data_IF_348769042039
#
_entry.id   IF_348769042039
#
_cell.length_a   1.000
_cell.length_b   1.000
_cell.length_c   1.000
_cell.angle_alpha   90.00
_cell.angle_beta   90.00
_cell.angle_gamma   90.00
#
_symmetry.space_group_name_H-M   'P 1'
#
loop_
_entity.id
_entity.type
_entity.pdbx_description
1 polymer ?
#
# COMPACT_ATOMS: atom_id res chain seq x y z
N UNK A 1 14.75 -4.15 -35.67
CA UNK A 1 14.55 -3.26 -34.89
C UNK A 1 13.52 -3.45 -33.96
N UNK A 2 13.86 -3.21 -32.61
CA UNK A 2 14.45 -3.10 -31.31
C UNK A 2 12.02 -3.65 -30.63
N UNK A 3 11.90 -4.49 -30.34
CA UNK A 3 11.46 -5.33 -29.32
C UNK A 3 11.17 -4.24 -27.78
N UNK A 4 11.06 -3.47 -27.91
CA UNK A 4 10.67 -2.45 -26.80
C UNK A 4 9.81 -3.89 -25.84
N UNK A 5 10.17 -4.50 -25.01
CA UNK A 5 10.19 -5.17 -24.08
C UNK A 5 9.89 -4.34 -22.85
N UNK A 6 8.98 -3.44 -22.55
CA UNK A 6 8.39 -3.35 -21.75
C UNK A 6 8.43 -3.78 -20.06
N UNK A 7 9.68 -3.15 -19.38
CA UNK A 7 10.11 -3.88 -18.23
C UNK A 7 9.34 -3.81 -17.19
N UNK A 8 8.64 -5.24 -17.01
CA UNK A 8 8.63 -5.66 -15.73
C UNK A 8 7.45 -5.26 -14.76
N UNK A 9 6.31 -6.37 -15.19
CA UNK A 9 5.67 -6.95 -14.32
C UNK A 9 5.39 -6.32 -12.88
N UNK A 10 4.36 -5.82 -12.25
CA UNK A 10 4.19 -5.61 -10.89
C UNK A 10 4.54 -5.69 -9.64
N UNK A 11 5.73 -5.64 -9.72
CA UNK A 11 6.50 -5.65 -8.53
C UNK A 11 5.82 -5.12 -7.37
N UNK A 12 5.00 -5.05 -6.84
CA UNK A 12 5.09 -4.58 -5.71
C UNK A 12 6.21 -5.27 -4.27
N UNK A 13 7.58 -4.76 -4.59
CA UNK A 13 8.04 -5.41 -3.33
C UNK A 13 8.14 -4.15 -2.26
N UNK A 14 8.30 -4.93 -1.22
CA UNK A 14 8.52 -3.76 0.32
C UNK A 14 9.30 -2.65 -0.24
N UNK A 15 10.51 -3.00 -0.92
CA UNK A 15 11.79 -2.27 -1.11
C UNK A 15 11.63 -1.22 -2.29
N UNK A 16 9.93 -1.93 -2.82
CA UNK A 16 10.00 -0.85 -4.29
C UNK A 16 9.88 0.83 -3.85
N UNK A 17 10.12 1.34 -5.69
CA UNK A 17 10.01 2.92 -5.46
C UNK A 17 8.52 3.03 -5.04
N UNK A 18 8.37 4.16 -3.33
CA UNK A 18 6.99 4.38 -3.50
C UNK A 18 6.27 5.80 -4.44
N UNK A 19 5.38 4.81 -4.88
CA UNK A 19 4.68 5.78 -5.98
C UNK A 19 3.07 6.04 -5.61
N UNK A 20 2.30 5.51 -4.33
CA UNK A 20 0.72 5.88 -4.07
C UNK A 20 1.06 6.93 -3.07
N UNK A 21 0.55 7.58 -2.76
CA UNK A 21 0.41 8.71 -1.57
C UNK A 21 -1.20 8.38 -0.31
N UNK A 22 -1.07 8.68 0.34
CA UNK A 22 -1.76 8.55 1.43
C UNK A 22 -2.24 9.82 1.86
N UNK A 23 -3.12 10.71 1.32
CA UNK A 23 -3.36 11.77 2.20
C UNK A 23 -3.92 11.88 3.47
N UNK A 24 -4.09 11.81 4.47
CA UNK A 24 -4.76 11.74 5.69
C UNK A 24 -5.00 13.34 6.33
N UNK A 25 -6.04 13.80 6.95
CA UNK A 25 -6.22 15.06 7.90
C UNK A 25 -6.01 15.20 9.05
N UNK A 26 -5.07 15.36 10.09
CA UNK A 26 -4.30 14.86 11.68
C UNK A 26 -4.85 15.68 12.08
N UNK A 27 -5.10 15.71 13.67
CA UNK A 27 -5.02 16.92 14.36
C UNK A 27 -3.34 17.53 14.77
N UNK A 28 -3.52 19.08 15.01
CA UNK A 28 -2.41 19.33 15.49
C UNK A 28 -1.18 18.65 16.07
N UNK A 29 -1.79 18.24 17.20
CA UNK A 29 -1.00 17.09 18.06
C UNK A 29 -0.61 15.79 18.27
N UNK A 30 -1.45 15.19 17.00
CA UNK A 30 -0.87 14.18 16.72
C UNK A 30 0.14 14.38 15.21
N UNK A 31 0.25 15.55 15.03
CA UNK A 31 0.96 15.59 13.54
C UNK A 31 2.24 16.05 14.45
N UNK A 32 2.00 17.16 15.74
CA UNK A 32 3.30 17.06 16.00
C UNK A 32 4.11 15.61 17.05
N UNK A 33 3.31 15.20 17.22
CA UNK A 33 3.79 14.12 17.92
C UNK A 33 4.43 12.98 16.81
N UNK A 34 3.90 12.56 15.58
CA UNK A 34 4.72 12.26 14.51
C UNK A 34 6.19 12.51 14.18
N UNK A 35 6.09 13.82 14.63
CA UNK A 35 7.06 14.36 14.18
C UNK A 35 8.85 14.65 15.07
N UNK A 36 7.80 14.51 16.52
CA UNK A 36 8.60 14.36 17.70
C UNK A 36 9.48 12.41 17.52
N UNK A 37 8.95 11.61 17.49
CA UNK A 37 9.17 10.26 16.86
C UNK A 37 10.06 9.79 15.88
N UNK A 38 9.49 10.69 14.70
CA UNK A 38 10.87 10.86 13.58
C UNK A 38 11.96 10.94 13.76
N UNK A 39 12.02 12.46 14.58
CA UNK A 39 13.27 13.21 14.71
C UNK A 39 14.04 11.37 16.03
N UNK A 40 13.61 11.46 17.32
CA UNK A 40 13.79 10.50 17.74
C UNK A 40 14.45 9.53 17.59
N UNK A 41 13.52 8.70 16.12
CA UNK A 41 14.38 7.83 15.68
C UNK A 41 15.41 8.35 14.08
N UNK A 42 16.06 9.21 14.33
CA UNK A 42 16.70 9.58 13.45
C UNK A 42 16.07 9.41 11.75
N UNK A 43 14.66 9.26 11.25
CA UNK A 43 14.08 9.48 10.18
C UNK A 43 13.26 10.24 9.28
N UNK A 44 12.66 10.70 8.69
CA UNK A 44 11.81 11.34 7.68
C UNK A 44 10.30 10.86 7.96
N UNK A 45 9.37 12.06 8.36
CA UNK A 45 8.30 11.51 9.07
C UNK A 45 7.34 10.51 8.15
N UNK A 46 7.49 10.89 6.80
CA UNK A 46 6.68 9.33 5.82
C UNK A 46 7.56 8.23 6.34
N UNK A 47 9.00 7.92 6.44
CA UNK A 47 9.37 6.78 6.75
C UNK A 47 8.66 6.05 7.87
N UNK A 48 9.16 7.04 9.06
CA UNK A 48 8.13 6.70 10.54
C UNK A 48 6.95 6.28 10.53
N UNK A 49 6.00 7.30 10.14
CA UNK A 49 4.15 6.80 9.33
C UNK A 49 4.08 5.40 8.72
N UNK A 50 5.00 5.58 7.58
CA UNK A 50 5.04 3.66 6.68
C UNK A 50 5.53 2.84 8.02
N UNK A 51 6.07 3.07 8.63
CA UNK A 51 6.85 1.70 9.76
C UNK A 51 6.02 1.40 10.43
N UNK A 52 5.01 2.39 10.79
CA UNK A 52 3.91 2.21 12.13
C UNK A 52 2.80 1.59 11.18
N UNK A 53 1.86 2.12 10.09
CA UNK A 53 1.40 1.62 8.92
C UNK A 53 1.61 -0.12 8.50
N UNK A 54 2.81 -0.35 8.11
CA UNK A 54 3.50 -1.61 7.68
C UNK A 54 3.29 -2.35 8.65
N UNK A 55 3.71 -2.00 10.39
CA UNK A 55 3.40 -3.12 11.43
C UNK A 55 2.09 -3.25 11.44
N UNK A 56 1.03 -2.23 11.82
CA UNK A 56 -0.20 -2.26 11.85
C UNK A 56 -0.67 -3.19 11.21
N UNK A 57 -0.94 -2.84 9.75
CA UNK A 57 -1.02 -3.73 8.92
C UNK A 57 -0.98 -4.99 8.64
N UNK A 58 0.39 -5.24 8.79
CA UNK A 58 0.93 -6.72 8.68
C UNK A 58 0.90 -7.43 9.40
N UNK A 59 0.63 -6.99 10.45
CA UNK A 59 0.22 -7.36 12.15
C UNK A 59 -1.34 -8.47 12.07
N UNK A 60 -1.75 -7.24 11.86
CA UNK A 60 -3.70 -7.21 11.50
C UNK A 60 -3.83 -8.15 10.36
N UNK A 61 -2.96 -8.01 9.07
CA UNK A 61 -3.38 -8.85 7.96
C UNK A 61 -2.88 -10.29 8.06
N UNK A 62 -1.86 -10.71 8.98
CA UNK A 62 -1.51 -11.82 9.33
C UNK A 62 -2.58 -12.12 10.56
N UNK A 63 -3.10 -11.57 11.29
CA UNK A 63 -4.16 -12.25 11.78
C UNK A 63 -5.89 -12.40 11.61
N UNK A 64 -6.02 -11.80 10.41
CA UNK A 64 -7.31 -11.58 9.69
C UNK A 64 -7.00 -13.02 8.74
N UNK A 65 -5.68 -13.52 8.64
CA UNK A 65 -5.63 -14.61 7.47
C UNK A 65 -6.14 -15.73 8.53
N UNK A 66 -5.37 -15.86 9.64
CA UNK A 66 -5.57 -16.80 10.51
C UNK A 66 -6.99 -17.11 10.65
N UNK A 67 -7.48 -16.15 10.93
CA UNK A 67 -9.40 -16.41 11.71
C UNK A 67 -10.29 -16.82 10.35
N UNK A 68 -10.15 -15.68 9.22
CA UNK A 68 -10.85 -15.99 8.28
C UNK A 68 -11.11 -17.85 7.62
N UNK A 69 -12.35 -18.01 7.33
CA UNK A 69 -12.94 -18.91 6.75
C UNK A 69 -11.85 -19.03 5.50
N UNK A 70 -11.42 -20.13 5.28
CA UNK A 70 -10.87 -20.34 3.92
C UNK A 70 -11.31 -20.37 2.65
N UNK A 71 -12.23 -19.67 2.45
CA UNK A 71 -13.11 -19.71 1.29
C UNK A 71 -13.69 -18.30 0.58
N UNK A 72 -13.25 -17.13 1.48
CA UNK A 72 -13.42 -16.01 0.91
C UNK A 72 -12.96 -15.50 0.14
N UNK A 73 -11.61 -15.22 -0.15
CA UNK A 73 -10.89 -14.27 -1.02
C UNK A 73 -10.71 -14.76 -2.58
N UNK A 74 -11.24 -15.50 -3.53
CA UNK A 74 -11.49 -15.43 -4.50
C UNK A 74 -10.77 -13.70 -5.64
N UNK A 75 -9.87 -14.21 -6.51
CA UNK A 75 -8.86 -13.24 -6.80
C UNK A 75 -9.96 -12.56 -8.25
N UNK A 76 -11.16 -12.86 -8.46
CA UNK A 76 -11.56 -12.58 -10.00
C UNK A 76 -12.85 -12.29 -9.09
N UNK A 77 -13.27 -10.49 -8.77
CA UNK A 77 -14.90 -10.20 -9.89
C UNK A 77 -14.56 -9.17 -10.37
N UNK A 78 -14.56 -9.85 -12.38
CA UNK A 78 -13.78 -8.88 -13.38
C UNK A 78 -14.77 -7.16 -13.30
N UNK A 79 -13.39 -6.63 -13.86
CA UNK A 79 -13.64 -5.57 -14.15
C UNK A 79 -14.81 -5.65 -15.13
N UNK A 80 -15.74 -5.15 -15.68
CA UNK A 80 -17.09 -5.50 -16.25
C UNK A 80 -16.04 -4.64 -18.10
N UNK A 81 -15.91 -5.48 -18.97
CA UNK A 81 -15.11 -5.19 -20.23
C UNK A 81 -15.85 -3.60 -20.40
N UNK A 82 -15.13 -2.72 -20.67
CA UNK A 82 -15.13 -1.16 -21.24
C UNK A 82 -14.87 -1.59 -22.87
N UNK A 83 -16.08 -2.43 -23.66
CA UNK A 83 -16.03 -2.67 -25.01
C UNK A 83 -17.42 -3.02 -25.43
N UNK A 84 -17.94 -2.06 -25.74
CA UNK A 84 -18.84 -1.98 -27.29
C UNK A 84 -18.70 -0.60 -27.51
N UNK A 85 -17.99 -0.92 -28.62
CA UNK A 85 -17.65 0.35 -29.82
C UNK A 85 -18.90 -0.71 -30.92
N UNK A 86 -19.40 0.43 -31.62
CA UNK A 86 -19.73 0.15 -32.71
C UNK A 86 -21.37 -0.84 -32.80
N UNK A 87 -22.42 -0.21 -33.52
CA UNK A 87 -23.23 -0.27 -34.85
C UNK A 87 -24.54 1.03 -35.15
#
# INVERSE_FOLDING_TARGET
>A
MSDTRLSRSGRTNPDGKLTQRLDIPLSEELYEHVIAMAVAEGVSKAEWVRGVLEEALYGRLGMVRRIAPRGRLRPSDEYPDADRGTS
#
